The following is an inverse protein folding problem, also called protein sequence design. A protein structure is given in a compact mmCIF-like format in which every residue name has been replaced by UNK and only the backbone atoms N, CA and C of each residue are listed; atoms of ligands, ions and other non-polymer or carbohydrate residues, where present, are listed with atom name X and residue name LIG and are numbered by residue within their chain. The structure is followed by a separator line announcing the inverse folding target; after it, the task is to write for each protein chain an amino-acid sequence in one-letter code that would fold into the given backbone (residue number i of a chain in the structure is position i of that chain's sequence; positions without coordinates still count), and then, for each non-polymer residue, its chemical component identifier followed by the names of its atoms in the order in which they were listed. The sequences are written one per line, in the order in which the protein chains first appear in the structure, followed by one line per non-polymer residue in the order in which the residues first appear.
data_IF_939001870444
#
_entry.id   IF_939001870444
#
_cell.length_a   1.000
_cell.length_b   1.000
_cell.length_c   1.000
_cell.angle_alpha   90.00
_cell.angle_beta   90.00
_cell.angle_gamma   90.00
#
_symmetry.space_group_name_H-M   'P 1'
#
loop_
_entity.id
_entity.type
_entity.pdbx_description
1 polymer ?
#
# COMPACT_ATOMS: atom_id res chain seq x y z
N UNK A 1 -13.73 11.57 -15.94
CA UNK A 1 -14.25 9.77 -15.81
C UNK A 1 -14.38 9.69 -17.67
N UNK A 2 -13.33 10.01 -18.41
CA UNK A 2 -13.73 10.03 -20.20
C UNK A 2 -13.19 8.99 -20.84
N UNK A 3 -12.52 8.43 -19.97
CA UNK A 3 -11.25 7.47 -20.82
C UNK A 3 -9.76 8.36 -21.03
N UNK A 4 -9.95 9.60 -20.76
CA UNK A 4 -8.58 10.29 -21.37
C UNK A 4 -6.80 9.51 -20.39
N UNK A 5 -7.18 9.07 -20.06
CA UNK A 5 -5.94 8.46 -19.40
C UNK A 5 -4.95 9.71 -18.79
N UNK A 6 -5.28 10.56 -18.36
CA UNK A 6 -4.70 11.75 -17.92
C UNK A 6 -3.78 11.88 -16.80
N UNK A 7 -3.22 10.55 -16.21
CA UNK A 7 -2.45 10.31 -15.20
C UNK A 7 -1.78 11.32 -14.12
N UNK A 8 -1.06 11.97 -15.10
CA UNK A 8 -0.34 13.23 -14.57
C UNK A 8 -1.08 14.11 -13.63
N UNK A 9 -2.32 14.37 -14.57
CA UNK A 9 -2.98 15.01 -14.07
C UNK A 9 -3.89 14.80 -12.47
N UNK A 10 -4.35 13.22 -12.97
CA UNK A 10 -4.57 12.34 -11.94
C UNK A 10 -4.04 12.28 -10.28
N UNK A 11 -2.78 12.64 -10.78
CA UNK A 11 -1.60 12.28 -9.05
C UNK A 11 -1.92 13.84 -8.45
N UNK A 12 -1.76 14.67 -9.53
CA UNK A 12 -1.90 16.37 -9.19
C UNK A 12 -2.95 16.36 -8.44
N UNK A 13 -4.37 16.23 -8.70
CA UNK A 13 -5.41 15.98 -8.19
C UNK A 13 -5.59 14.96 -6.92
N UNK A 14 -5.23 13.87 -7.17
CA UNK A 14 -5.11 13.26 -5.99
C UNK A 14 -4.32 13.41 -4.88
N UNK A 15 -2.90 14.20 -5.24
CA UNK A 15 -1.97 14.42 -3.58
C UNK A 15 -2.46 15.92 -3.62
N UNK A 16 -3.25 16.93 -4.18
CA UNK A 16 -4.06 18.11 -3.37
C UNK A 16 -5.40 17.78 -2.55
N UNK A 17 -5.91 16.85 -2.78
CA UNK A 17 -6.99 16.20 -2.19
C UNK A 17 -6.57 15.82 -0.80
N UNK A 18 -5.70 15.12 -0.96
CA UNK A 18 -4.95 14.76 0.53
C UNK A 18 -4.26 15.60 1.13
N UNK A 19 -3.88 16.85 0.55
CA UNK A 19 -3.40 17.70 1.54
C UNK A 19 -4.55 18.54 1.99
N UNK A 20 -5.20 18.81 1.25
CA UNK A 20 -6.74 19.90 1.72
C UNK A 20 -7.08 18.85 2.86
N UNK A 21 -7.51 17.47 3.14
CA UNK A 21 -7.94 17.07 4.08
C UNK A 21 -7.24 16.43 5.27
N UNK A 22 -5.61 16.53 5.00
CA UNK A 22 -4.64 16.35 6.31
C UNK A 22 -4.77 17.88 6.89
N UNK A 23 -4.82 18.73 5.83
CA UNK A 23 -5.07 20.18 6.20
C UNK A 23 -6.01 20.69 7.57
N UNK A 24 -7.28 19.55 7.03
CA UNK A 24 -8.07 20.20 7.95
C UNK A 24 -8.66 19.45 9.21
N UNK A 25 -7.03 18.54 9.37
CA UNK A 25 -7.13 17.82 10.13
C UNK A 25 -7.61 16.75 10.74
N UNK A 26 -8.04 16.03 9.52
CA UNK A 26 -8.60 14.28 8.84
C UNK A 26 -7.64 13.97 8.30
N UNK A 27 -7.37 12.63 8.84
CA UNK A 27 -6.43 11.54 8.51
C UNK A 27 -6.92 10.84 7.10
N UNK A 28 -6.43 10.63 6.34
CA UNK A 28 -6.50 10.05 4.94
C UNK A 28 -6.04 8.76 4.97
N UNK A 29 -7.16 7.33 4.90
CA UNK A 29 -6.53 6.03 3.94
C UNK A 29 -6.20 5.93 2.96
N UNK A 30 -5.64 4.85 2.22
CA UNK A 30 -5.62 4.55 0.71
C UNK A 30 -5.34 2.91 0.76
N UNK A 31 -5.79 2.55 -0.25
CA UNK A 31 -4.96 1.45 -0.79
C UNK A 31 -3.77 1.36 -1.60
N UNK A 32 -2.75 0.54 -1.60
CA UNK A 32 -1.49 0.54 -2.49
C UNK A 32 -1.55 -0.21 -3.60
N UNK A 33 -1.73 -0.03 -4.71
CA UNK A 33 -2.41 -0.91 -5.33
C UNK A 33 -0.94 -1.46 -6.62
N UNK A 34 0.39 -0.26 -6.51
CA UNK A 34 1.01 -0.11 -7.12
C UNK A 34 2.28 0.05 -6.85
N UNK A 35 3.45 -0.23 -7.31
CA UNK A 35 4.92 0.32 -6.54
C UNK A 35 5.37 1.25 -7.11
N UNK A 36 4.39 2.67 -7.59
CA UNK A 36 4.71 3.72 -8.03
C UNK A 36 4.32 5.47 -7.07
N UNK A 37 2.66 4.60 -7.49
CA UNK A 37 1.74 5.71 -6.74
C UNK A 37 2.13 6.26 -5.27
N UNK A 38 2.51 5.00 -4.38
CA UNK A 38 3.24 5.93 -3.36
C UNK A 38 4.16 6.51 -3.27
N UNK A 39 4.78 6.91 -3.50
CA UNK A 39 5.99 7.65 -3.44
C UNK A 39 5.42 9.16 -3.50
N UNK A 40 4.25 9.06 -4.42
CA UNK A 40 3.81 10.56 -4.54
C UNK A 40 2.76 10.77 -3.61
N UNK A 41 2.13 10.19 -2.71
CA UNK A 41 0.75 10.20 -1.65
C UNK A 41 1.08 9.41 -0.38
N UNK A 42 1.97 8.81 -0.18
CA UNK A 42 2.63 8.29 1.20
C UNK A 42 2.64 8.60 2.21
N UNK A 43 3.25 9.85 1.84
CA UNK A 43 3.68 11.05 3.14
C UNK A 43 2.38 11.46 3.99
N UNK A 44 1.26 11.30 2.97
CA UNK A 44 0.03 12.08 3.39
C UNK A 44 -1.17 11.06 3.42
N UNK A 45 -0.99 10.06 3.93
CA UNK A 45 -1.09 8.40 4.02
C UNK A 45 -1.18 8.32 5.73
N UNK A 46 -2.22 8.29 6.77
CA UNK A 46 -2.44 7.88 8.30
C UNK A 46 -2.25 6.29 8.33
N UNK A 47 -3.10 5.40 6.97
CA UNK A 47 -3.61 4.40 7.34
C UNK A 47 -3.35 3.97 5.54
N UNK A 48 -2.43 2.89 5.25
CA UNK A 48 -3.03 1.73 4.04
C UNK A 48 -3.92 0.00 4.19
N UNK A 49 -3.88 -0.03 3.09
CA UNK A 49 -4.15 -1.24 2.74
C UNK A 49 -3.95 -2.30 1.58
N UNK A 50 -3.90 -3.14 1.56
CA UNK A 50 -3.44 -3.87 0.42
C UNK A 50 -4.72 -5.12 0.09
N UNK A 51 -4.83 -4.76 -1.05
CA UNK A 51 -6.46 -5.87 -1.08
C UNK A 51 -6.01 -7.03 -1.74
N UNK A 52 -7.70 -7.47 -0.88
CA UNK A 52 -7.65 -9.52 -1.35
C UNK A 52 -6.65 -9.75 -2.21
N UNK A 53 -6.74 -9.32 -3.36
CA UNK A 53 -5.89 -10.11 -4.60
C UNK A 53 -4.49 -9.90 -4.66
N UNK A 54 -3.88 -8.87 -3.78
CA UNK A 54 -2.61 -9.11 -3.70
C UNK A 54 -2.00 -8.92 -2.54
N UNK A 55 -2.65 -9.19 -1.58
CA UNK A 55 -1.75 -9.90 -0.27
C UNK A 55 -0.65 -10.80 -0.31
N UNK A 56 -1.51 -12.11 -1.47
CA UNK A 56 -0.56 -13.62 -1.87
C UNK A 56 1.01 -13.00 -2.74
N UNK A 57 0.72 -11.22 -3.14
CA UNK A 57 1.70 -10.72 -4.17
C UNK A 57 2.82 -11.04 -2.85
N UNK A 58 4.15 -11.06 -3.43
CA UNK A 58 5.21 -10.77 -2.78
C UNK A 58 5.47 -9.12 -2.70
N UNK A 59 5.57 -9.11 -4.45
CA UNK A 59 5.98 -7.38 -4.40
C UNK A 59 4.65 -6.54 -3.40
N UNK A 60 3.42 -6.79 -3.32
CA UNK A 60 2.88 -5.74 -2.11
C UNK A 60 3.37 -6.29 -0.76
N UNK A 61 3.74 -7.35 -0.48
CA UNK A 61 4.95 -7.29 1.06
C UNK A 61 5.72 -6.72 1.11
N UNK A 62 6.26 -6.82 0.38
CA UNK A 62 7.54 -5.70 0.32
C UNK A 62 7.40 -4.29 0.48
N UNK A 63 6.50 -3.94 -0.53
CA UNK A 63 6.11 -2.56 -0.64
C UNK A 63 5.52 -2.32 1.01
N UNK A 64 4.44 -3.31 1.25
CA UNK A 64 3.88 -2.86 2.83
C UNK A 64 5.35 -2.56 4.14
N UNK A 65 6.34 -3.37 3.35
CA UNK A 65 7.47 -3.98 4.62
C UNK A 65 8.48 -2.26 4.26
N UNK A 66 8.27 -1.69 3.87
CA UNK A 66 8.86 0.18 3.03
C UNK A 66 8.07 1.73 3.35
N UNK A 67 6.36 0.82 3.69
CA UNK A 67 5.54 1.56 4.13
C UNK A 67 5.85 2.30 5.19
N UNK A 68 5.56 4.13 5.43
CA UNK A 68 5.63 4.76 6.99
C UNK A 68 4.47 4.88 7.76
N UNK A 69 3.91 4.14 6.99
CA UNK A 69 2.24 3.80 8.11
C UNK A 69 1.64 2.59 8.10
N UNK A 70 0.52 2.13 9.20
CA UNK A 70 0.62 0.95 9.91
C UNK A 70 -0.76 0.36 8.11
N UNK A 71 -0.24 -1.10 7.83
CA UNK A 71 -1.09 -1.60 6.96
C UNK A 71 -1.77 -2.15 7.24
N UNK A 72 -3.31 -2.38 6.87
CA UNK A 72 -3.98 -3.80 6.77
C UNK A 72 -3.75 -4.94 5.18
N UNK A 73 -3.51 -5.66 5.59
CA UNK A 73 -3.64 -6.91 4.15
C UNK A 73 -5.29 -7.51 4.49
N UNK A 74 -5.78 -7.35 3.70
CA UNK A 74 -6.80 -7.74 3.37
C UNK A 74 -7.26 -9.35 3.25
N UNK A 75 -8.29 -10.47 3.96
CA UNK A 75 -8.14 -11.37 3.00
C UNK A 75 -9.17 -11.73 3.35
N UNK A 76 -10.10 -13.11 2.67
CA UNK A 76 -11.10 -13.77 2.44
C UNK A 76 -11.25 -14.59 3.16
N UNK A 77 -12.20 -15.10 4.12
CA UNK A 77 -11.98 -16.15 5.19
C UNK A 77 -11.99 -17.69 4.71
N UNK A 78 -11.50 -17.70 3.57
CA UNK A 78 -12.08 -19.20 2.72
C UNK A 78 -11.26 -20.53 2.54
N UNK A 79 -9.99 -19.88 3.41
CA UNK A 79 -8.84 -20.65 2.95
C UNK A 79 -8.12 -21.15 4.16
N UNK A 80 -8.02 -22.15 5.44
CA UNK A 80 -7.21 -21.87 6.97
C UNK A 80 -6.06 -21.67 6.78
N UNK A 81 -5.19 -23.01 5.74
CA UNK A 81 -3.97 -22.65 6.12
C UNK A 81 -2.58 -21.87 5.43
N UNK A 82 -2.76 -21.31 4.24
CA UNK A 82 -1.77 -20.24 3.90
C UNK A 82 -1.70 -18.83 4.00
N UNK A 83 -3.21 -18.23 4.86
CA UNK A 83 -2.82 -17.10 5.61
C UNK A 83 -2.81 -16.77 6.90
N UNK A 84 -2.26 -18.24 7.48
CA UNK A 84 -1.86 -18.25 8.89
C UNK A 84 -0.51 -18.41 9.02
N UNK A 85 0.36 -18.47 7.55
CA UNK A 85 1.87 -18.36 7.49
C UNK A 85 1.98 -17.26 7.26
N UNK A 86 1.27 -16.44 6.96
CA UNK A 86 1.24 -14.60 6.75
C UNK A 86 1.28 -14.11 7.81
N UNK A 87 0.69 -14.42 8.68
CA UNK A 87 0.39 -14.11 10.19
C UNK A 87 1.79 -14.53 10.87
N UNK A 88 2.87 -14.76 10.28
CA UNK A 88 4.28 -15.57 11.25
C UNK A 88 5.16 -14.70 10.53
N UNK A 89 5.12 -14.10 9.81
CA UNK A 89 6.14 -13.79 8.61
C UNK A 89 5.70 -12.33 8.89
N UNK A 90 5.97 -11.12 9.62
CA UNK A 90 5.70 -9.85 9.69
C UNK A 90 6.72 -9.39 8.10
N UNK A 91 6.21 -8.05 7.47
CA UNK A 91 7.19 -7.98 6.41
C UNK A 91 8.66 -7.75 6.94
N UNK A 92 9.49 -8.61 7.83
CA UNK A 92 10.70 -8.04 8.12
C UNK A 92 11.63 -9.19 7.57
N UNK A 93 12.65 -9.03 7.17
CA UNK A 93 14.00 -8.39 6.91
C UNK A 93 14.07 -8.30 5.83
N UNK A 94 14.93 -7.31 5.32
CA UNK A 94 15.48 -6.39 3.99
C UNK A 94 15.07 -7.35 3.15
N UNK A 95 14.31 -6.55 2.73
CA UNK A 95 13.57 -6.13 1.13
C UNK A 95 14.04 -6.01 0.01
N UNK A 96 15.25 -6.29 -1.32
CA UNK A 96 15.67 -5.60 -2.26
C UNK A 96 14.46 -5.22 -3.26
N UNK A 97 13.68 -4.23 -3.51
CA UNK A 97 13.09 -3.61 -4.44
C UNK A 97 14.03 -2.56 -5.49
N UNK A 98 13.89 -3.01 -6.95
CA UNK A 98 14.73 -2.05 -7.98
C UNK A 98 13.51 -0.77 -8.05
N UNK A 99 13.20 0.56 -7.15
CA UNK A 99 13.14 1.64 -7.81
C UNK A 99 13.15 2.68 -6.17
N UNK A 100 14.09 3.98 -7.42
CA UNK A 100 14.69 5.21 -6.67
C UNK A 100 13.11 6.08 -6.53
N UNK A 101 13.01 6.71 -5.26
CA UNK A 101 12.21 7.23 -4.44
C UNK A 101 11.48 7.85 -4.71
N UNK A 102 12.37 9.25 -5.06
CA UNK A 102 12.02 11.11 -5.93
C UNK A 102 12.07 10.87 -7.12
N UNK A 103 13.12 10.65 -7.61
CA UNK A 103 14.02 11.14 -9.23
C UNK A 103 13.19 10.21 -10.48
N UNK A 104 12.29 9.24 -10.31
CA UNK A 104 11.98 8.80 -11.21
C UNK A 104 13.07 7.44 -11.98
N UNK A 105 13.94 7.14 -11.21
CA UNK A 105 15.00 6.21 -11.70
C UNK A 105 14.88 4.77 -10.32
N UNK A 106 15.23 3.94 -11.37
CA UNK A 106 15.31 2.41 -10.66
C UNK A 106 16.31 2.09 -9.86
N UNK A 107 16.20 1.94 -8.56
CA UNK A 107 17.52 1.68 -7.25
C UNK A 107 17.01 0.58 -6.58
N UNK A 108 18.10 -0.02 -6.19
CA UNK A 108 17.82 -1.16 -4.91
C UNK A 108 17.46 -0.24 -3.99
N UNK A 109 16.59 -0.54 -2.94
CA UNK A 109 15.73 -0.20 -1.64
C UNK A 109 15.86 -1.41 -0.94
N UNK A 110 16.77 -1.15 0.47
CA UNK A 110 16.32 -1.92 1.61
C UNK A 110 15.38 -1.36 2.71
N UNK A 111 14.41 -2.08 2.57
CA UNK A 111 13.03 -2.06 3.69
C UNK A 111 13.84 -2.53 5.73
N UNK A 112 13.61 -1.72 6.46
CA UNK A 112 13.55 -2.28 8.05
C UNK A 112 12.51 -2.82 7.79
N UNK A 113 11.51 -3.33 7.16
CA UNK A 113 10.21 -3.88 7.69
C UNK A 113 9.34 -3.00 7.97
N UNK A 114 8.14 -3.13 8.40
CA UNK A 114 6.84 -2.55 8.92
C UNK A 114 6.10 -3.76 9.80
N UNK A 115 6.32 -3.16 11.16
CA UNK A 115 5.98 -3.78 12.78
C UNK A 115 4.19 -3.75 12.62
N UNK A 116 3.82 -2.15 11.84
CA UNK A 116 2.47 -1.97 12.29
C UNK A 116 1.38 -2.50 11.31
N UNK A 117 1.90 -3.64 10.80
CA UNK A 117 0.75 -4.57 9.77
C UNK A 117 -0.23 -5.52 10.49
N UNK A 118 -1.24 -5.07 10.01
CA UNK A 118 -2.52 -5.96 10.83
C UNK A 118 -3.24 -6.70 9.43
N UNK A 119 -4.29 -7.56 9.86
CA UNK A 119 -5.02 -8.30 8.98
C UNK A 119 -6.53 -7.91 9.11
N UNK A 120 -7.19 -7.46 8.43
CA UNK A 120 -8.63 -7.11 7.83
C UNK A 120 -9.08 -8.30 7.23
N UNK A 121 -10.55 -8.78 8.01
CA UNK A 121 -11.16 -9.25 7.55
C UNK A 121 -12.27 -8.79 6.98
N UNK A 122 -12.53 -9.04 5.39
CA UNK A 122 -13.05 -8.39 4.65
C UNK A 122 -14.48 -9.43 4.31
N UNK A 123 -15.48 -9.05 4.61
CA UNK A 123 -16.74 -9.93 3.74
C UNK A 123 -16.50 -9.68 2.24
N UNK A 124 -16.90 -11.03 1.36
CA UNK A 124 -16.84 -11.06 0.09
C UNK A 124 -18.31 -10.28 -0.11
N UNK A 125 -17.97 -9.05 -0.72
CA UNK A 125 -19.23 -8.51 -1.55
C UNK A 125 -19.50 -9.64 -2.59
N UNK A 126 -20.93 -9.73 -2.38
CA UNK A 126 -21.78 -10.21 -3.68
C UNK A 126 -21.69 -9.55 -5.14
N UNK A 127 -21.56 -10.25 -5.46
CA UNK A 127 -21.30 -9.65 -7.41
C UNK A 127 -23.00 -9.75 -7.54
#
# INVERSE_FOLDING_TARGET
MDNSFRINDGLRIARKLLLDINDSGLPAAGEFLDMITPQYVADLMSWGAIGARTTESQVHRELASGLSCPVALKTVPMAPSRWLSMRLTPPARRTVSCRSPKWGHSAIVNTSGNGDCLLLFARRQRA
#
